data_IF_321029536222
#
_entry.id   IF_321029536222
#
_cell.length_a   1.000
_cell.length_b   1.000
_cell.length_c   1.000
_cell.angle_alpha   90.00
_cell.angle_beta   90.00
_cell.angle_gamma   90.00
#
_symmetry.space_group_name_H-M   'P 1'
#
loop_
_entity.id
_entity.type
_entity.pdbx_description
1 polymer ?
#
# COMPACT_ATOMS: atom_id res chain seq x y z
N UNK A 1 -17.01 -27.55 -6.10
CA UNK A 1 -16.09 -27.14 -5.92
C UNK A 1 -16.68 -25.58 -5.48
N UNK A 2 -15.91 -25.77 -4.14
CA UNK A 2 -16.59 -24.48 -3.29
C UNK A 2 -15.59 -23.51 -4.20
N UNK A 3 -16.74 -22.40 -4.58
CA UNK A 3 -16.32 -21.27 -5.19
C UNK A 3 -15.27 -20.34 -4.18
N UNK A 4 -14.01 -20.86 -3.33
CA UNK A 4 -13.48 -19.65 -2.63
C UNK A 4 -13.21 -18.61 -3.47
N UNK A 5 -13.92 -17.55 -2.52
CA UNK A 5 -14.26 -16.24 -3.33
C UNK A 5 -13.16 -15.43 -3.30
N UNK A 6 -13.20 -14.79 -4.56
CA UNK A 6 -11.87 -13.78 -4.91
C UNK A 6 -11.51 -13.22 -4.32
N UNK A 7 -9.83 -13.36 -3.45
CA UNK A 7 -9.48 -13.11 -2.96
C UNK A 7 -9.95 -11.11 -2.99
N UNK A 8 -9.84 -10.25 -2.14
CA UNK A 8 -9.24 -8.78 -2.15
C UNK A 8 -8.02 -8.33 -2.15
N UNK A 9 -7.33 -7.52 -3.13
CA UNK A 9 -6.19 -7.61 -2.85
C UNK A 9 -6.03 -5.87 -2.52
N UNK A 10 -5.05 -5.67 -1.24
CA UNK A 10 -5.18 -3.91 -1.02
C UNK A 10 -3.80 -4.22 -1.24
N UNK A 11 -3.82 -3.05 -1.87
CA UNK A 11 -2.26 -2.29 -2.35
C UNK A 11 -2.08 -1.53 -1.50
N UNK A 12 -0.53 -1.34 -0.89
CA UNK A 12 0.00 -0.35 -0.20
C UNK A 12 1.08 0.24 -1.03
N UNK A 13 0.81 1.76 -1.03
CA UNK A 13 2.52 2.55 -1.31
C UNK A 13 2.78 3.50 0.26
N UNK A 14 4.28 2.72 0.28
CA UNK A 14 5.00 3.93 1.64
C UNK A 14 6.33 3.64 1.54
N UNK A 15 6.88 4.49 2.12
CA UNK A 15 8.19 4.90 2.38
C UNK A 15 8.99 3.92 2.47
N UNK A 16 10.29 3.92 2.02
CA UNK A 16 11.37 2.39 1.53
C UNK A 16 12.34 2.74 2.84
N UNK A 17 12.46 4.11 3.68
CA UNK A 17 13.24 4.67 4.63
C UNK A 17 13.79 3.59 5.11
N UNK A 18 15.18 3.17 5.79
CA UNK A 18 15.76 2.48 7.26
C UNK A 18 15.02 3.03 8.14
N UNK A 19 15.08 4.20 8.49
CA UNK A 19 14.71 4.99 9.56
C UNK A 19 13.66 5.47 9.69
N UNK A 20 11.81 4.93 9.33
CA UNK A 20 10.78 5.56 8.89
C UNK A 20 10.54 6.69 10.22
N UNK A 21 9.89 7.43 9.84
CA UNK A 21 9.06 8.43 10.83
C UNK A 21 8.42 8.40 12.27
N UNK A 22 8.27 7.48 13.24
CA UNK A 22 7.90 7.39 14.30
C UNK A 22 6.34 7.23 14.27
N UNK A 23 5.90 8.54 13.50
CA UNK A 23 4.00 8.62 13.97
C UNK A 23 3.72 7.96 12.58
N UNK A 24 4.10 8.41 11.32
CA UNK A 24 3.76 6.96 10.63
C UNK A 24 3.68 4.98 10.68
N UNK A 25 5.35 5.23 11.37
CA UNK A 25 5.10 3.69 11.83
C UNK A 25 3.86 3.28 13.20
N UNK A 26 3.60 4.01 13.19
CA UNK A 26 2.25 3.62 14.67
C UNK A 26 0.89 3.93 13.24
N UNK A 27 0.93 4.71 12.57
CA UNK A 27 -0.32 4.96 11.65
C UNK A 27 -0.41 3.46 10.61
N UNK A 28 0.93 3.09 10.57
CA UNK A 28 0.90 1.86 9.62
C UNK A 28 0.66 0.34 10.06
N UNK A 29 1.14 0.41 11.29
CA UNK A 29 0.82 -0.89 12.44
C UNK A 29 -0.94 -0.76 12.60
N UNK A 30 -1.06 0.35 13.09
CA UNK A 30 -2.49 0.00 13.42
C UNK A 30 -3.37 -0.09 12.12
N UNK A 31 -3.49 0.54 10.97
CA UNK A 31 -3.56 0.16 9.65
C UNK A 31 -3.72 -1.35 9.47
N UNK A 32 -2.59 -2.05 9.94
CA UNK A 32 -2.42 -2.94 9.25
C UNK A 32 -3.04 -4.11 10.19
N UNK A 33 -3.11 -3.55 11.34
CA UNK A 33 -3.89 -4.33 12.83
C UNK A 33 -4.96 -4.92 12.35
N UNK A 34 -6.03 -3.21 12.12
CA UNK A 34 -7.31 -3.11 11.83
C UNK A 34 -7.68 -4.10 10.40
N UNK A 35 -7.17 -3.90 9.56
CA UNK A 35 -7.38 -4.67 8.01
C UNK A 35 -6.64 -6.23 8.36
N UNK A 36 -6.21 -6.79 9.01
CA UNK A 36 -5.57 -8.12 9.69
C UNK A 36 -7.00 -8.76 9.79
N UNK A 37 -8.22 -7.93 10.82
CA UNK A 37 -9.60 -8.38 10.75
C UNK A 37 -10.44 -9.17 9.20
N UNK A 38 -9.63 -8.95 8.52
CA UNK A 38 -10.38 -9.32 7.12
C UNK A 38 -9.34 -10.30 6.55
N UNK A 39 -8.16 -10.47 7.15
CA UNK A 39 -7.67 -11.87 6.78
C UNK A 39 -7.80 -12.72 5.51
N UNK A 40 -8.59 -13.35 6.17
CA UNK A 40 -9.47 -14.54 5.17
C UNK A 40 -10.17 -13.91 4.03
N UNK A 41 -10.44 -12.65 3.67
CA UNK A 41 -10.97 -12.13 2.19
C UNK A 41 -9.44 -11.22 1.78
N UNK A 42 -8.72 -11.01 2.66
CA UNK A 42 -7.62 -9.77 1.78
C UNK A 42 -6.39 -10.15 1.89
N UNK A 43 -5.74 -10.13 0.76
CA UNK A 43 -4.35 -10.01 0.44
C UNK A 43 -3.53 -8.20 0.49
N UNK A 44 -2.64 -8.25 1.06
CA UNK A 44 -1.40 -7.26 1.19
C UNK A 44 -0.62 -6.83 0.01
N UNK A 45 -0.78 -6.04 -0.58
CA UNK A 45 -0.02 -6.52 -1.63
C UNK A 45 1.20 -5.01 -1.38
N UNK A 46 2.38 -4.90 -1.72
CA UNK A 46 3.48 -3.76 -1.59
C UNK A 46 4.51 -4.07 -2.22
N UNK A 47 5.60 -2.81 -2.17
CA UNK A 47 6.54 -3.00 -2.91
C UNK A 47 7.65 -3.86 -2.28
N UNK A 48 7.49 -4.81 -1.35
CA UNK A 48 8.36 -5.71 -0.82
C UNK A 48 9.32 -5.52 0.29
N UNK A 49 10.08 -4.13 0.20
CA UNK A 49 11.10 -4.10 0.78
C UNK A 49 11.45 -2.49 1.94
N UNK A 50 11.99 -3.06 2.94
CA UNK A 50 12.14 -1.78 3.66
C UNK A 50 11.03 -0.80 4.28
N UNK A 51 11.35 -0.07 5.40
CA UNK A 51 10.34 1.26 6.12
C UNK A 51 9.06 0.66 6.14
N UNK A 52 8.34 1.90 5.62
CA UNK A 52 6.69 1.46 5.99
C UNK A 52 5.99 0.21 5.85
N UNK A 53 6.73 -0.14 4.57
CA UNK A 53 5.97 -1.39 3.96
C UNK A 53 6.28 -2.57 4.54
N UNK A 54 7.71 -2.86 5.16
CA UNK A 54 7.91 -3.64 5.95
C UNK A 54 7.11 -4.18 7.09
N UNK A 55 7.04 -2.67 8.00
CA UNK A 55 6.30 -2.68 9.19
C UNK A 55 4.68 -3.13 9.10
N UNK A 56 4.07 -2.84 8.05
CA UNK A 56 2.84 -2.86 7.82
C UNK A 56 2.22 -4.38 7.53
N UNK A 57 3.67 -4.50 6.57
CA UNK A 57 3.30 -6.32 5.63
C UNK A 57 3.55 -7.44 7.49
N UNK A 58 4.63 -6.75 8.12
CA UNK A 58 4.72 -8.08 9.90
C UNK A 58 3.98 -7.37 9.91
N UNK A 59 3.05 -6.55 10.75
CA UNK A 59 1.97 -6.48 11.26
C UNK A 59 0.87 -7.37 10.86
N UNK A 60 0.73 -7.60 9.49
CA UNK A 60 -0.57 -7.98 8.67
C UNK A 60 -0.23 -9.41 8.82
N UNK A 61 1.11 -10.38 8.31
CA UNK A 61 1.61 -11.34 8.43
C UNK A 61 1.43 -12.12 10.08
N UNK A 62 1.93 -11.29 11.12
CA UNK A 62 1.72 -12.03 12.49
C UNK A 62 0.58 -11.93 12.86
N UNK A 63 -0.85 -11.20 13.00
CA UNK A 63 -1.84 -11.74 12.76
C UNK A 63 -2.50 -12.68 11.60
N UNK A 64 -2.01 -13.36 11.44
CA UNK A 64 -2.32 -14.54 10.37
C UNK A 64 -2.70 -13.91 9.18
N UNK A 65 -2.49 -13.14 8.07
CA UNK A 65 -2.29 -12.15 7.09
C UNK A 65 -1.58 -12.41 6.03
N UNK A 66 -1.95 -12.77 5.27
CA UNK A 66 -0.81 -13.32 3.27
C UNK A 66 -0.64 -11.99 2.92
N UNK A 67 0.81 -11.52 3.15
CA UNK A 67 1.25 -10.32 1.77
C UNK A 67 1.86 -10.98 0.28
N UNK A 68 2.00 -10.35 0.36
CA UNK A 68 2.32 -10.24 -1.77
C UNK A 68 3.56 -9.20 -1.56
N UNK A 69 5.03 -9.32 -2.04
CA UNK A 69 6.23 -8.20 -2.33
C UNK A 69 6.65 -8.48 -3.39
N UNK A 70 6.15 -7.13 -4.51
CA UNK A 70 6.28 -6.66 -6.11
C UNK A 70 7.82 -6.34 -5.76
N UNK A 71 8.86 -7.24 -6.02
CA UNK A 71 10.43 -6.63 -5.70
C UNK A 71 10.87 -6.45 -7.01
N UNK A 72 11.28 -4.83 -7.08
CA UNK A 72 12.34 -4.56 -8.16
C UNK A 72 13.49 -4.98 -8.16
N UNK A 73 14.21 -5.42 -9.48
CA UNK A 73 15.01 -5.98 -9.68
C UNK A 73 16.22 -5.13 -8.44
N UNK A 74 16.11 -3.61 -8.31
CA UNK A 74 17.67 -3.52 -7.36
C UNK A 74 16.84 -4.39 -6.02
N UNK A 75 16.62 -4.65 -5.54
CA UNK A 75 16.08 -5.49 -4.02
C UNK A 75 15.52 -7.01 -4.61
N UNK A 76 15.99 -7.81 -5.61
CA UNK A 76 15.54 -8.92 -5.45
C UNK A 76 16.45 -9.86 -4.84
N UNK A 77 17.95 -9.78 -5.08
CA UNK A 77 18.60 -10.80 -4.20
C UNK A 77 19.57 -9.94 -3.04
N UNK A 78 19.08 -9.14 -2.41
CA UNK A 78 20.01 -8.23 -0.98
C UNK A 78 19.78 -9.03 -0.33
N UNK A 79 20.91 -9.28 0.55
CA UNK A 79 21.27 -10.41 1.92
C UNK A 79 20.35 -10.25 2.74
N UNK A 80 20.09 -10.65 3.43
CA UNK A 80 19.33 -10.64 4.88
C UNK A 80 19.49 -10.15 6.03
N UNK A 81 20.96 -9.67 5.98
CA UNK A 81 21.54 -8.24 6.68
C UNK A 81 21.01 -7.03 6.13
N UNK A 82 20.69 -7.08 5.13
CA UNK A 82 20.83 -5.18 4.18
C UNK A 82 19.30 -4.91 4.75
N UNK A 83 19.53 -3.62 5.43
CA UNK A 83 18.29 -2.86 6.47
C UNK A 83 17.23 -3.18 5.88
N UNK A 84 16.76 -3.16 4.05
CA UNK A 84 15.80 -2.90 3.18
C UNK A 84 15.14 -4.36 3.24
N UNK A 85 15.93 -6.11 3.47
CA UNK A 85 15.70 -6.80 3.80
C UNK A 85 13.96 -6.96 4.58
N UNK A 86 13.21 -8.01 3.81
CA UNK A 86 11.95 -8.07 4.52
C UNK A 86 11.78 -9.20 4.13
N UNK A 87 11.26 -10.26 5.25
CA UNK A 87 10.88 -11.65 5.50
C UNK A 87 9.54 -11.58 6.02
N UNK A 88 8.78 -10.90 5.58
CA UNK A 88 7.52 -10.50 5.85
C UNK A 88 6.68 -10.55 4.12
N UNK A 89 7.37 -10.92 3.02
CA UNK A 89 6.68 -11.13 1.86
C UNK A 89 6.26 -12.72 1.65
N UNK A 90 5.15 -13.16 2.29
CA UNK A 90 4.31 -14.77 2.17
C UNK A 90 4.52 -15.12 0.49
N UNK A 91 4.53 -13.95 -0.18
CA UNK A 91 5.01 -14.38 -1.79
C UNK A 91 5.26 -13.41 -2.37
N UNK A 92 6.77 -13.14 -2.64
CA UNK A 92 7.43 -12.55 -3.30
C UNK A 92 7.62 -12.99 -5.03
N UNK A 93 7.28 -11.52 -5.45
CA UNK A 93 7.50 -11.40 -7.09
C UNK A 93 8.38 -10.91 -7.42
N UNK A 94 9.91 -11.06 -8.14
CA UNK A 94 10.72 -10.91 -8.97
C UNK A 94 10.12 -10.38 -10.00
N UNK A 95 10.88 -8.68 -10.38
CA UNK A 95 10.41 -8.43 -11.88
C UNK A 95 10.99 -8.17 -12.87
N UNK A 96 12.58 -8.09 -12.37
CA UNK A 96 12.92 -7.72 -13.33
C UNK A 96 13.10 -6.40 -14.03
N UNK A 97 12.46 -5.10 -13.16
CA UNK A 97 12.31 -4.04 -13.60
C UNK A 97 12.40 -3.08 -12.75
N UNK A 98 12.95 -1.91 -13.18
CA UNK A 98 13.09 -0.71 -11.59
C UNK A 98 11.83 -0.68 -10.79
N UNK A 99 12.64 0.46 -9.57
CA UNK A 99 11.55 0.49 -8.23
C UNK A 99 10.28 1.41 -9.04
N UNK A 100 10.67 2.21 -10.18
CA UNK A 100 9.36 3.03 -10.55
C UNK A 100 8.19 2.31 -11.90
N UNK A 101 8.92 1.00 -12.55
CA UNK A 101 8.23 0.34 -13.68
C UNK A 101 7.37 -0.67 -12.84
N UNK A 102 7.81 -1.00 -11.48
CA UNK A 102 7.51 -2.04 -10.92
C UNK A 102 6.28 -1.58 -9.98
N UNK A 103 6.10 0.04 -9.57
CA UNK A 103 4.57 0.46 -9.28
C UNK A 103 3.51 0.58 -9.87
N UNK A 104 3.77 0.09 -11.06
CA UNK A 104 2.90 -0.08 -12.53
C UNK A 104 2.10 -1.19 -12.29
N UNK A 105 2.37 -2.81 -11.82
CA UNK A 105 1.56 -3.80 -11.27
C UNK A 105 0.93 -3.82 -10.86
N UNK A 106 1.54 -2.94 -9.08
CA UNK A 106 1.25 -2.86 -8.09
C UNK A 106 -0.65 -1.98 -7.80
N UNK A 107 -0.08 -0.71 -8.37
CA UNK A 107 -1.08 0.03 -8.59
C UNK A 107 -2.41 -1.07 -9.60
N UNK A 108 -1.83 -1.14 -10.66
CA UNK A 108 -2.95 -1.70 -11.78
C UNK A 108 -3.46 -3.29 -10.74
N UNK A 109 -3.11 -4.07 -10.49
CA UNK A 109 -3.72 -5.16 -9.12
C UNK A 109 -4.54 -5.10 -8.55
N UNK A 110 -4.28 -4.05 -7.60
CA UNK A 110 -5.00 -3.84 -6.15
C UNK A 110 -6.63 -3.77 -6.68
N UNK A 111 -7.11 -3.82 -5.90
CA UNK A 111 -9.05 -3.20 -5.93
C UNK A 111 -8.57 -2.08 -5.22
N UNK A 112 -8.14 -1.79 -4.03
CA UNK A 112 -7.94 -0.64 -3.96
C UNK A 112 -6.32 0.02 -3.21
N UNK A 113 -6.46 1.34 -3.14
CA UNK A 113 -4.52 1.34 -3.28
C UNK A 113 -4.69 2.22 -1.62
N UNK A 114 -3.65 2.09 -1.07
CA UNK A 114 -3.56 3.29 0.35
C UNK A 114 -2.15 3.75 0.50
N UNK A 115 -2.11 4.83 0.53
CA UNK A 115 -0.94 5.19 0.23
C UNK A 115 -0.75 5.65 2.29
N UNK A 116 0.30 5.47 2.16
CA UNK A 116 0.72 5.40 4.21
C UNK A 116 1.88 5.97 4.22
N UNK A 117 2.26 6.83 3.72
CA UNK A 117 3.32 7.80 3.76
C UNK A 117 4.52 8.05 3.09
N UNK A 118 5.14 8.72 1.97
CA UNK A 118 6.40 8.32 1.33
C UNK A 118 6.35 9.59 0.46
N UNK A 119 7.58 9.43 -0.45
CA UNK A 119 8.15 10.32 -1.41
C UNK A 119 7.48 10.29 -2.75
N UNK A 120 8.32 10.26 -3.63
CA UNK A 120 7.93 10.39 -4.33
C UNK A 120 7.78 9.35 -5.96
N UNK A 121 8.44 8.03 -5.05
CA UNK A 121 7.52 6.68 -5.92
C UNK A 121 6.35 6.09 -5.41
N UNK A 122 6.03 6.80 -3.69
CA UNK A 122 4.68 6.79 -3.41
C UNK A 122 3.47 7.50 -3.85
N UNK A 123 4.03 8.91 -4.46
CA UNK A 123 3.01 9.82 -4.82
C UNK A 123 2.68 8.95 -6.28
N UNK A 124 3.69 8.62 -7.09
CA UNK A 124 3.75 7.85 -8.88
C UNK A 124 2.62 7.02 -8.38
N UNK A 125 2.33 5.98 -7.11
CA UNK A 125 1.39 5.27 -6.82
C UNK A 125 0.50 5.22 -7.11
N UNK A 126 0.06 6.44 -6.21
CA UNK A 126 -1.53 7.41 -5.60
C UNK A 126 -1.71 7.56 -7.24
N UNK A 127 -1.45 8.07 -8.18
CA UNK A 127 -1.36 8.56 -9.35
C UNK A 127 -1.70 7.36 -10.68
N UNK A 128 -1.16 6.35 -10.26
CA UNK A 128 -1.30 5.13 -10.77
C UNK A 128 -2.66 5.00 -10.61
N UNK A 129 -2.93 4.88 -8.98
CA UNK A 129 -4.10 4.03 -8.71
C UNK A 129 -5.31 5.34 -9.34
N UNK A 130 -4.85 6.16 -8.88
CA UNK A 130 -6.05 7.08 -9.74
C UNK A 130 -6.45 7.07 -11.36
N UNK A 131 -5.25 6.95 -11.95
CA UNK A 131 -5.18 6.99 -13.17
C UNK A 131 -6.35 5.29 -13.85
N UNK A 132 -5.91 4.28 -12.90
CA UNK A 132 -6.84 3.02 -13.21
C UNK A 132 -8.03 2.82 -12.54
N UNK A 133 -8.34 4.51 -12.03
CA UNK A 133 -9.75 3.90 -11.35
C UNK A 133 -9.80 3.59 -10.18
N UNK A 134 -8.93 3.06 -9.55
CA UNK A 134 -8.91 2.03 -8.27
C UNK A 134 -9.39 3.06 -7.08
N UNK A 135 -10.00 2.89 -6.05
CA UNK A 135 -10.12 3.75 -4.87
C UNK A 135 -9.40 4.19 -4.30
N UNK A 136 -8.78 4.99 -3.64
CA UNK A 136 -7.45 5.79 -3.46
C UNK A 136 -7.57 6.24 -2.01
N UNK A 137 -6.79 5.96 -1.29
CA UNK A 137 -7.11 6.36 0.38
C UNK A 137 -5.30 7.11 0.29
N UNK A 138 -5.60 7.87 1.10
CA UNK A 138 -4.61 8.61 1.50
C UNK A 138 -4.66 8.62 2.75
N UNK A 139 -3.50 8.05 3.71
CA UNK A 139 -3.40 8.19 4.85
C UNK A 139 -2.33 10.01 5.28
N UNK A 140 -3.18 10.88 5.64
CA UNK A 140 -2.52 12.38 6.23
C UNK A 140 -1.40 12.15 7.12
N UNK A 141 -0.82 13.05 8.34
CA UNK A 141 -0.76 13.57 9.19
C UNK A 141 0.85 12.30 9.80
N UNK A 142 1.16 12.05 8.13
CA UNK A 142 2.16 10.86 8.42
C UNK A 142 3.88 10.82 8.26
N UNK A 143 3.56 12.48 8.06
CA UNK A 143 5.19 13.10 8.20
C UNK A 143 5.93 13.20 7.04
N UNK A 144 5.48 12.24 5.87
CA UNK A 144 5.93 12.33 4.53
C UNK A 144 5.38 13.63 3.60
N UNK A 145 6.29 13.48 2.03
CA UNK A 145 5.97 14.67 1.59
C UNK A 145 4.44 13.96 0.76
N UNK A 146 3.71 12.86 0.57
CA UNK A 146 2.48 12.57 0.18
C UNK A 146 1.66 12.97 0.76
N UNK A 147 1.80 13.67 2.69
CA UNK A 147 0.85 14.42 2.85
C UNK A 147 0.56 15.31 2.34
N UNK A 148 1.12 15.92 1.88
CA UNK A 148 0.95 17.09 0.26
C UNK A 148 -0.10 16.74 -0.36
N UNK A 149 -0.26 15.82 -1.30
CA UNK A 149 -0.99 15.18 -2.18
C UNK A 149 -2.74 15.96 -2.21
N UNK A 150 -3.15 16.36 -0.67
CA UNK A 150 -4.49 16.63 -0.11
C UNK A 150 -4.22 18.53 -1.24
N UNK A 151 -3.10 19.12 -1.13
CA UNK A 151 -2.88 20.28 -2.04
C UNK A 151 -3.02 20.40 -3.31
N UNK A 152 -2.66 19.38 -3.74
CA UNK A 152 -3.07 18.91 -5.53
C UNK A 152 -4.72 18.82 -5.63
N UNK A 153 -5.28 18.17 -4.77
CA UNK A 153 -6.47 17.80 -5.43
C UNK A 153 -8.01 19.04 -4.80
N UNK A 154 -8.73 19.01 -5.99
CA UNK A 154 -10.10 19.76 -6.18
C UNK A 154 -11.20 18.70 -5.90
N UNK A 155 -12.04 19.25 -5.07
CA UNK A 155 -13.39 18.90 -4.60
C UNK A 155 -12.92 16.88 -3.84
N UNK A 156 -11.47 16.71 -3.80
CA UNK A 156 -10.86 15.28 -3.64
C UNK A 156 -10.83 14.71 -5.00
N UNK A 157 -10.50 15.28 -6.34
CA UNK A 157 -9.99 14.71 -7.17
C UNK A 157 -8.45 15.44 -7.45
N UNK A 158 -7.39 14.78 -8.29
CA UNK A 158 -5.93 14.83 -8.50
C UNK A 158 -5.85 15.48 -9.38
N UNK A 159 -7.01 15.58 -10.24
CA UNK A 159 -6.84 16.95 -11.68
C UNK A 159 -8.06 16.74 -12.36
N UNK A 160 -8.46 17.77 -13.14
CA UNK A 160 -9.41 17.89 -14.06
C UNK A 160 -10.10 17.28 -14.39
N UNK A 161 -9.90 15.43 -14.89
CA UNK A 161 -10.71 15.34 -15.45
C UNK A 161 -11.09 14.34 -14.31
N UNK A 162 -11.51 14.30 -12.62
CA UNK A 162 -12.33 13.61 -11.76
C UNK A 162 -12.50 12.41 -11.95
N UNK A 163 -11.61 11.10 -12.58
CA UNK A 163 -11.18 10.27 -12.77
C UNK A 163 -12.35 8.67 -11.89
N UNK A 164 -11.67 9.61 -10.66
CA UNK A 164 -12.09 8.93 -9.50
C UNK A 164 -11.23 9.71 -7.93
N UNK A 165 -12.69 9.41 -7.05
CA UNK A 165 -12.01 10.87 -5.69
C UNK A 165 -10.47 9.99 -4.95
N UNK A 166 -10.38 10.14 -4.74
CA UNK A 166 -9.64 10.47 -3.30
C UNK A 166 -10.01 10.87 -2.07
N UNK A 167 -9.44 9.84 -1.53
CA UNK A 167 -10.16 9.81 0.44
C UNK A 167 -8.83 10.21 1.37
N UNK A 168 -8.84 11.74 1.64
CA UNK A 168 -7.51 11.98 2.70
C UNK A 168 -8.26 11.56 3.94
N UNK A 169 -7.46 10.42 4.70
CA UNK A 169 -7.89 10.02 5.88
C UNK A 169 -6.72 10.35 6.90
N UNK A 170 -6.78 10.64 8.54
CA UNK A 170 -5.73 10.58 9.34
C UNK A 170 -5.82 9.80 10.12
N UNK A 171 -6.65 8.89 10.44
CA UNK A 171 -7.51 8.09 11.68
C UNK A 171 -6.80 6.55 10.42
N UNK A 172 -5.61 5.67 10.83
CA UNK A 172 -5.59 4.77 10.53
C UNK A 172 -5.65 3.47 10.73
N UNK A 173 -7.11 3.45 11.88
CA UNK A 173 -7.90 2.32 11.48
C UNK A 173 -9.17 2.65 10.29
N UNK A 174 -9.54 3.63 10.51
CA UNK A 174 -10.64 4.36 9.32
C UNK A 174 -9.89 4.41 7.99
N UNK A 175 -9.08 4.54 7.64
CA UNK A 175 -8.46 4.18 6.71
C UNK A 175 -8.36 2.63 6.16
N UNK A 176 -7.99 1.73 7.08
CA UNK A 176 -8.44 0.29 6.12
C UNK A 176 -9.56 -0.35 6.34
N UNK A 177 -10.22 0.17 7.13
CA UNK A 177 -12.31 -0.10 6.87
C UNK A 177 -12.67 0.45 5.64
N UNK A 178 -12.30 1.81 5.56
CA UNK A 178 -12.06 2.79 4.03
C UNK A 178 -12.14 1.62 3.08
N UNK A 179 -10.72 1.61 3.10
CA UNK A 179 -10.26 0.59 2.00
C UNK A 179 -10.90 -1.13 1.87
N UNK A 180 -11.30 -1.56 2.73
CA UNK A 180 -11.84 -3.15 2.76
C UNK A 180 -13.42 -2.37 2.06
N UNK A 181 -13.85 -1.87 2.86
CA UNK A 181 -15.17 -1.50 2.06
C UNK A 181 -15.25 -1.10 0.45
N UNK A 182 -14.52 -0.16 0.67
CA UNK A 182 -14.42 0.19 -1.11
C UNK A 182 -13.98 -0.79 -2.36
N UNK A 183 -13.18 -1.93 -1.57
CA UNK A 183 -12.70 -2.79 -2.54
C UNK A 183 -13.67 -3.89 -3.02
N UNK A 184 -14.17 -4.48 -1.28
CA UNK A 184 -15.19 -5.40 -1.69
C UNK A 184 -16.71 -4.65 -2.05
N UNK A 185 -17.13 -3.28 -2.47
CA UNK A 185 -18.29 -3.05 -2.71
C UNK A 185 -18.09 -3.11 -4.74
N UNK A 186 -16.52 -3.62 -4.98
CA UNK A 186 -16.26 -3.72 -6.81
C UNK A 186 -15.49 -5.02 -6.92
N UNK A 187 -15.64 -6.25 -5.55
CA UNK A 187 -15.36 -7.70 -6.29
C UNK A 187 -16.39 -8.10 -6.40
#
# INVERSE_FOLDING_TARGET
MDEEGKKIIIGIGASSDPDPNPMAVEKARIFSRTLSRYRDEVILMSGGDGGLMKIACREFVENGGTTIGVIPLEDEFIDPSHPRYSPYNSISILTGVTYQMRSIPIARSCDAMVILGGGAGTMIEAFLAYLYRKPLIIMTGTGYPSDKLVELCEDGYLDHRRIVKAYFVEDPAQAAELAYRLAKSRS
#
